data_IF_016730368574
#
_entry.id   IF_016730368574
#
_cell.length_a   1.000
_cell.length_b   1.000
_cell.length_c   1.000
_cell.angle_alpha   90.00
_cell.angle_beta   90.00
_cell.angle_gamma   90.00
#
_symmetry.space_group_name_H-M   'P 1'
#
loop_
_entity.id
_entity.type
_entity.pdbx_description
1 polymer ?
#
# COMPACT_ATOMS: atom_id res chain seq x y z
N UNK A 1 -0.29 -7.35 -23.12
CA UNK A 1 -1.24 -7.47 -22.27
C UNK A 1 -1.91 -6.35 -21.71
N UNK A 2 -3.42 -6.68 -21.19
CA UNK A 2 -3.89 -5.32 -20.87
C UNK A 2 -4.12 -5.72 -19.49
N UNK A 3 -3.86 -4.57 -18.49
CA UNK A 3 -4.19 -4.45 -17.01
C UNK A 3 -5.55 -4.73 -16.77
N UNK A 4 -5.68 -5.51 -16.03
CA UNK A 4 -7.68 -5.54 -15.95
C UNK A 4 -8.53 -5.04 -14.69
N UNK A 5 -7.07 -4.46 -14.04
CA UNK A 5 -8.13 -3.99 -12.91
C UNK A 5 -7.52 -2.75 -12.21
N UNK A 6 -8.62 -2.04 -11.78
CA UNK A 6 -8.28 -0.79 -11.38
C UNK A 6 -7.29 -0.97 -9.99
N UNK A 7 -7.59 -1.83 -9.07
CA UNK A 7 -6.86 -2.20 -8.16
C UNK A 7 -5.74 -1.93 -8.48
N UNK A 8 -5.08 -3.22 -9.52
CA UNK A 8 -3.60 -3.54 -9.54
C UNK A 8 -2.87 -2.10 -10.60
N UNK A 9 -4.00 -1.37 -11.23
CA UNK A 9 -3.42 -0.15 -11.90
C UNK A 9 -2.84 1.03 -10.13
N UNK A 10 -3.98 0.86 -9.91
CA UNK A 10 -3.70 1.57 -8.34
C UNK A 10 -2.12 1.22 -7.40
N UNK A 11 -2.36 -0.22 -7.83
CA UNK A 11 -0.80 -0.65 -7.20
C UNK A 11 0.28 0.11 -7.98
N UNK A 12 0.14 -0.35 -8.85
CA UNK A 12 1.11 0.30 -10.03
C UNK A 12 1.49 1.61 -9.72
N UNK A 13 0.57 2.01 -9.82
CA UNK A 13 0.94 3.85 -9.70
C UNK A 13 1.72 4.29 -8.04
N UNK A 14 0.80 2.83 -7.18
CA UNK A 14 1.71 3.30 -5.71
C UNK A 14 3.03 3.22 -5.48
N UNK A 15 3.70 1.77 -6.64
CA UNK A 15 4.78 1.60 -6.38
C UNK A 15 5.61 2.88 -7.30
N UNK A 16 5.04 2.90 -8.90
CA UNK A 16 5.99 4.12 -8.92
C UNK A 16 5.99 5.73 -8.18
N UNK A 17 4.92 6.23 -7.19
CA UNK A 17 5.19 7.12 -6.77
C UNK A 17 6.28 6.73 -5.49
N UNK A 18 6.30 5.09 -4.75
CA UNK A 18 7.79 5.03 -3.99
C UNK A 18 8.91 4.83 -4.38
N UNK A 19 9.11 4.88 -5.34
CA UNK A 19 10.27 4.12 -6.49
C UNK A 19 10.92 5.73 -6.68
N UNK A 20 9.87 6.77 -6.81
CA UNK A 20 10.16 8.24 -7.17
C UNK A 20 10.77 8.78 -5.99
N UNK A 21 9.96 8.12 -4.84
CA UNK A 21 10.55 8.87 -3.39
C UNK A 21 11.58 8.20 -2.66
N UNK A 22 12.12 7.55 -3.40
CA UNK A 22 13.41 6.87 -3.00
C UNK A 22 13.34 5.18 -2.46
N UNK A 23 11.90 5.13 -2.32
CA UNK A 23 11.83 3.64 -2.03
C UNK A 23 12.32 2.47 -3.07
N UNK A 24 12.85 1.05 -2.39
CA UNK A 24 12.83 0.11 -3.00
C UNK A 24 11.20 -0.98 -2.90
N UNK A 25 11.11 -1.22 -4.04
CA UNK A 25 9.65 -2.33 -3.83
C UNK A 25 10.62 -3.43 -3.55
N UNK A 26 9.65 -4.10 -2.72
CA UNK A 26 10.32 -5.69 -2.39
C UNK A 26 9.03 -6.65 -2.61
N UNK A 27 7.75 -6.56 -2.51
CA UNK A 27 6.81 -7.15 -2.80
C UNK A 27 6.01 -6.70 -3.05
N UNK A 28 4.92 -6.75 -4.21
CA UNK A 28 3.67 -6.58 -4.81
C UNK A 28 2.66 -7.58 -4.43
N UNK A 29 1.39 -7.13 -4.08
CA UNK A 29 0.65 -8.06 -3.53
C UNK A 29 0.47 -9.08 -2.81
N UNK A 30 1.36 -9.05 -1.91
CA UNK A 30 1.62 -10.19 -1.05
C UNK A 30 0.96 -10.82 -0.78
N UNK A 31 0.78 -11.97 0.00
CA UNK A 31 0.02 -12.99 0.37
C UNK A 31 0.51 -13.96 1.07
N UNK A 32 -0.67 -14.17 2.43
CA UNK A 32 -0.31 -15.39 3.32
C UNK A 32 -1.57 -16.04 3.96
N UNK A 33 -1.61 -16.15 4.75
CA UNK A 33 -2.96 -16.94 5.09
C UNK A 33 -3.79 -15.98 6.34
N UNK A 34 -2.78 -15.04 6.63
CA UNK A 34 -3.48 -14.19 7.75
C UNK A 34 -3.70 -12.81 6.63
N UNK A 35 -3.51 -12.98 5.54
CA UNK A 35 -3.63 -11.60 4.30
C UNK A 35 -3.26 -11.24 3.45
N UNK A 36 -3.17 -10.02 3.18
CA UNK A 36 -2.65 -9.70 1.82
C UNK A 36 -2.10 -8.23 2.37
N UNK A 37 -0.73 -7.78 1.74
CA UNK A 37 -0.15 -6.49 1.86
C UNK A 37 0.00 -5.64 0.29
N UNK A 38 -0.62 -4.69 -0.27
CA UNK A 38 -0.71 -4.34 -1.46
C UNK A 38 0.58 -3.92 -2.28
N UNK A 39 1.31 -3.37 -1.30
CA UNK A 39 2.90 -3.43 -1.81
C UNK A 39 4.14 -2.81 -0.22
N UNK A 40 4.76 -3.33 -0.38
CA UNK A 40 5.56 -2.99 0.70
C UNK A 40 6.47 -2.78 -0.19
N UNK A 41 7.63 -1.85 0.12
CA UNK A 41 8.73 -0.89 0.52
C UNK A 41 9.88 -0.76 0.88
N UNK A 42 10.91 -0.52 1.25
CA UNK A 42 12.01 -0.11 2.02
C UNK A 42 12.52 1.48 1.68
N UNK A 43 12.90 1.87 2.55
CA UNK A 43 14.13 3.08 2.51
C UNK A 43 15.51 2.69 3.13
N UNK A 44 16.11 4.12 3.64
CA UNK A 44 17.10 3.84 4.47
C UNK A 44 16.54 3.58 5.95
N UNK A 45 15.47 3.94 6.30
CA UNK A 45 14.72 4.20 7.52
C UNK A 45 13.29 3.32 7.87
N UNK A 46 13.25 2.93 6.90
CA UNK A 46 11.25 2.26 7.07
C UNK A 46 11.41 1.33 6.23
N UNK A 47 10.72 0.09 6.32
CA UNK A 47 10.16 -1.07 5.98
C UNK A 47 8.58 -0.86 5.98
N UNK A 48 7.73 0.07 4.81
CA UNK A 48 6.54 0.16 4.67
C UNK A 48 5.36 -0.78 4.44
N UNK A 49 4.43 -1.08 4.99
CA UNK A 49 3.62 -1.96 4.27
C UNK A 49 1.95 -0.80 4.22
N UNK A 50 2.08 -0.78 2.58
CA UNK A 50 1.06 0.05 2.16
C UNK A 50 -0.47 -0.57 2.08
N UNK A 51 -1.18 0.15 2.06
CA UNK A 51 -2.77 -0.42 1.53
C UNK A 51 -3.10 0.61 0.55
N UNK A 52 -3.54 0.25 -0.54
CA UNK A 52 -3.64 0.54 -1.68
C UNK A 52 -5.07 0.91 -1.74
N UNK A 53 -5.77 2.30 -1.76
CA UNK A 53 -7.07 2.11 -1.93
C UNK A 53 -7.01 3.31 -3.72
N UNK A 54 -7.77 2.54 -4.52
CA UNK A 54 -8.02 2.95 -5.83
C UNK A 54 -9.61 3.46 -5.76
N UNK A 55 -9.89 5.08 -6.26
CA UNK A 55 -11.12 5.60 -6.04
C UNK A 55 -11.45 6.19 -7.37
N UNK A 56 -12.42 6.09 -7.94
CA UNK A 56 -13.18 6.69 -9.44
C UNK A 56 -12.83 8.07 -8.93
N UNK A 57 -13.19 9.11 -10.28
CA UNK A 57 -13.90 10.19 -10.46
C UNK A 57 -14.83 10.56 -9.39
N UNK A 58 -14.81 11.45 -8.77
CA UNK A 58 -16.07 11.89 -7.94
C UNK A 58 -15.89 11.50 -6.39
N UNK A 59 -15.22 10.58 -6.19
CA UNK A 59 -15.19 9.75 -5.20
C UNK A 59 -14.62 10.97 -3.88
N UNK A 60 -15.56 10.29 -2.44
CA UNK A 60 -14.77 11.41 -0.96
C UNK A 60 -14.76 10.56 0.00
N UNK A 61 -14.58 9.31 -0.35
CA UNK A 61 -14.30 8.58 0.87
C UNK A 61 -12.82 8.65 1.32
N UNK A 62 -12.65 8.99 2.01
CA UNK A 62 -10.83 9.27 2.87
C UNK A 62 -10.67 8.33 3.37
N UNK A 63 -9.33 8.06 2.44
CA UNK A 63 -8.49 6.38 2.77
C UNK A 63 -8.50 6.03 3.58
N UNK A 64 -8.59 6.58 5.25
CA UNK A 64 -7.81 5.88 6.61
C UNK A 64 -8.92 5.22 7.01
N UNK A 65 -10.83 5.75 6.73
CA UNK A 65 -12.07 5.34 6.72
C UNK A 65 -12.31 3.63 5.99
N UNK A 66 -11.56 3.40 5.20
CA UNK A 66 -11.54 2.29 4.02
C UNK A 66 -10.86 1.40 5.07
N UNK A 67 -9.76 1.96 6.39
CA UNK A 67 -8.88 0.46 6.86
C UNK A 67 -9.60 0.29 7.85
N UNK A 68 -10.66 -0.61 7.85
CA UNK A 68 -11.57 -0.95 9.18
C UNK A 68 -10.50 -1.04 10.56
N UNK A 69 -10.89 -1.21 11.79
CA UNK A 69 -10.17 -2.34 12.39
C UNK A 69 -9.89 -3.62 12.41
N UNK A 70 -10.63 -4.26 11.76
CA UNK A 70 -10.30 -6.09 11.32
C UNK A 70 -9.17 -5.96 10.29
N UNK A 71 -9.63 -5.25 9.39
CA UNK A 71 -8.50 -5.25 8.36
C UNK A 71 -6.99 -4.47 8.63
N UNK A 72 -6.67 -3.54 9.53
CA UNK A 72 -5.57 -3.33 10.09
C UNK A 72 -5.03 -4.33 10.96
N UNK A 73 -5.98 -4.97 11.84
CA UNK A 73 -5.35 -6.46 12.62
C UNK A 73 -4.97 -7.72 11.23
N UNK A 74 -5.56 -7.76 10.16
CA UNK A 74 -4.98 -8.62 9.43
C UNK A 74 -3.40 -8.32 8.75
N UNK A 75 -3.61 -6.70 8.51
CA UNK A 75 -2.17 -6.08 8.05
C UNK A 75 -1.36 -6.88 8.64
N UNK A 76 -1.14 -6.44 10.02
CA UNK A 76 -0.16 -6.13 11.21
C UNK A 76 0.41 -7.74 11.09
N UNK A 77 -0.91 -8.46 11.07
CA UNK A 77 -0.30 -9.64 11.30
C UNK A 77 0.71 -10.73 9.61
N UNK A 78 0.19 -9.83 9.04
CA UNK A 78 0.75 -9.88 7.58
C UNK A 78 2.23 -9.74 7.72
N UNK A 79 2.08 -8.45 7.74
CA UNK A 79 3.75 -8.00 8.45
C UNK A 79 4.65 -8.71 9.02
N UNK A 80 4.25 -9.32 9.86
CA UNK A 80 4.72 -10.11 11.22
C UNK A 80 5.29 -11.25 10.20
N UNK A 81 4.59 -11.78 9.63
CA UNK A 81 4.83 -13.12 8.64
C UNK A 81 6.12 -12.75 8.06
N UNK A 82 5.65 -11.92 7.43
CA UNK A 82 6.22 -11.24 6.11
C UNK A 82 7.85 -11.12 6.83
N UNK A 83 7.88 -10.12 8.00
CA UNK A 83 9.63 -10.25 8.60
C UNK A 83 9.91 -10.90 9.37
N UNK A 84 9.44 -12.19 9.53
CA UNK A 84 9.75 -13.41 10.13
C UNK A 84 10.40 -14.32 9.18
N UNK A 85 10.74 -13.93 7.70
CA UNK A 85 10.97 -14.32 6.71
C UNK A 85 12.13 -13.47 6.04
N UNK A 86 11.97 -12.23 6.37
CA UNK A 86 12.58 -11.38 5.80
C UNK A 86 12.92 -10.37 7.07
N UNK A 87 13.99 -10.80 8.01
CA UNK A 87 14.81 -10.33 8.97
C UNK A 87 15.35 -8.23 8.07
N UNK A 88 14.78 -7.11 9.15
CA UNK A 88 15.82 -6.60 8.74
C UNK A 88 15.50 -5.75 10.08
N UNK A 89 16.69 -4.72 10.50
CA UNK A 89 16.57 -3.24 11.57
C UNK A 89 15.68 -2.49 11.07
N UNK A 90 15.02 -2.54 9.85
CA UNK A 90 14.26 -1.07 9.51
C UNK A 90 12.98 -0.97 10.41
N UNK A 91 12.63 0.20 10.54
CA UNK A 91 11.44 0.91 11.24
C UNK A 91 10.45 0.63 10.77
N UNK A 92 9.45 -0.65 10.67
CA UNK A 92 8.53 -0.45 9.98
C UNK A 92 7.53 0.39 10.50
N UNK A 93 6.28 0.31 9.07
CA UNK A 93 5.63 1.86 9.04
C UNK A 93 4.57 0.86 8.14
N UNK A 94 3.50 1.50 8.75
CA UNK A 94 1.94 1.37 8.07
C UNK A 94 1.35 2.44 7.35
N UNK A 95 1.29 2.20 5.86
CA UNK A 95 0.91 3.42 5.37
C UNK A 95 -0.46 3.05 4.71
N UNK A 96 -1.40 4.21 4.19
CA UNK A 96 -1.99 4.26 2.90
C UNK A 96 -1.88 4.83 1.65
N UNK A 97 -2.21 4.34 0.70
CA UNK A 97 -1.94 5.28 -0.38
C UNK A 97 -3.46 5.49 -1.15
N UNK A 98 -4.11 6.62 -1.91
CA UNK A 98 -5.16 6.94 -2.30
C UNK A 98 -4.50 7.03 -3.69
N UNK A 99 -5.18 6.64 -4.61
CA UNK A 99 -5.29 6.97 -5.87
C UNK A 99 -6.72 6.87 -6.69
N UNK A 100 -6.48 8.08 -6.96
CA UNK A 100 -7.69 8.77 -7.94
C UNK A 100 -7.22 8.86 -9.44
N UNK A 101 -8.39 7.99 -9.94
CA UNK A 101 -8.24 7.97 -11.41
C UNK A 101 -9.14 9.37 -11.58
N UNK A 102 -8.68 10.07 -12.91
CA UNK A 102 -9.70 11.24 -13.19
C UNK A 102 -10.01 10.66 -14.55
N UNK A 103 -10.75 10.89 -14.96
CA UNK A 103 -11.74 10.79 -16.55
C UNK A 103 -10.51 11.01 -17.75
N UNK A 104 -10.02 11.68 -17.36
CA UNK A 104 -8.66 11.84 -18.99
C UNK A 104 -7.82 10.76 -18.81
N UNK A 105 -7.81 9.96 -17.85
CA UNK A 105 -7.13 9.06 -17.96
C UNK A 105 -5.59 8.99 -16.75
N UNK A 106 -5.53 10.47 -16.10
CA UNK A 106 -4.47 10.88 -15.18
C UNK A 106 -4.61 10.46 -14.03
N UNK A 107 -4.26 9.67 -12.81
CA UNK A 107 -4.02 10.18 -11.93
C UNK A 107 -3.14 10.63 -10.58
N UNK A 108 -3.53 10.94 -9.80
CA UNK A 108 -3.50 11.66 -8.18
C UNK A 108 -3.17 10.87 -7.39
N UNK A 109 -1.80 10.48 -6.80
CA UNK A 109 -1.72 10.04 -5.60
C UNK A 109 -2.09 10.90 -3.82
N UNK A 110 -2.71 10.21 -2.89
CA UNK A 110 -2.44 11.04 -1.78
C UNK A 110 -1.98 10.08 -0.69
N UNK A 111 -0.72 10.28 -0.09
CA UNK A 111 0.06 9.00 0.29
C UNK A 111 -0.30 9.86 2.01
N UNK A 112 -0.36 8.45 2.55
CA UNK A 112 -0.26 8.99 3.99
C UNK A 112 0.59 8.03 4.96
N UNK A 113 1.69 8.60 5.28
CA UNK A 113 2.19 8.03 5.95
C UNK A 113 2.51 7.29 7.50
N UNK A 114 2.49 6.54 7.81
CA UNK A 114 1.86 5.89 9.38
C UNK A 114 0.47 6.25 9.77
N UNK A 115 -0.30 5.46 8.51
CA UNK A 115 -1.68 6.03 8.46
C UNK A 115 -1.99 5.13 9.92
N UNK A 116 -2.13 3.87 10.58
CA UNK A 116 -2.14 3.52 11.35
C UNK A 116 -0.84 2.66 12.11
N UNK A 117 -1.23 2.20 13.60
CA UNK A 117 0.11 1.48 14.25
C UNK A 117 -0.47 0.12 14.68
N UNK A 118 0.55 -0.80 14.70
CA UNK A 118 0.45 -2.17 15.68
C UNK A 118 -0.13 -2.00 16.65
#
# INVERSE_FOLDING_TARGET
MVNTGAGKTGERLAADYLCKKGYSILAVNFRCRFGEIDVIAQNRKYIAFVEVKTRGAGSFVPPLEAITPAKRARIVKTAQFFLLAHPTKLQPRFDAAAVFMRGDGAAQIEYIENAFQA
#
